data_IF_941407921336
#
_entry.id   IF_941407921336
#
_cell.length_a   1.000
_cell.length_b   1.000
_cell.length_c   1.000
_cell.angle_alpha   90.00
_cell.angle_beta   90.00
_cell.angle_gamma   90.00
#
_symmetry.space_group_name_H-M   'P 1'
#
loop_
_entity.id
_entity.type
_entity.pdbx_description
1 polymer ?
#
# COMPACT_ATOMS: atom_id res chain seq x y z
N UNK A 1 7.17 4.62 0.35
CA UNK A 1 6.42 3.72 1.38
C UNK A 1 5.94 4.30 2.68
N UNK A 2 4.79 4.94 2.68
CA UNK A 2 4.24 5.28 3.90
C UNK A 2 4.10 4.77 4.91
N UNK A 3 4.30 5.38 5.98
CA UNK A 3 4.12 4.37 7.28
C UNK A 3 2.80 4.96 8.42
N UNK A 4 2.04 3.62 8.52
CA UNK A 4 1.22 3.51 9.24
C UNK A 4 1.34 3.28 10.78
N UNK A 5 0.37 3.66 11.44
CA UNK A 5 0.14 3.56 12.55
C UNK A 5 -1.32 3.20 13.21
N UNK A 6 -1.91 2.06 14.03
CA UNK A 6 -2.79 1.88 14.49
C UNK A 6 -3.05 2.24 15.84
N UNK A 7 -4.34 2.54 16.14
CA UNK A 7 -4.50 3.35 17.44
C UNK A 7 -5.85 2.60 17.90
N UNK A 8 -5.65 1.31 18.60
CA UNK A 8 -7.46 0.99 19.03
C UNK A 8 -6.95 -0.21 20.19
N UNK A 9 -8.04 0.26 20.94
CA UNK A 9 -7.85 -0.54 22.52
C UNK A 9 -8.32 -2.30 22.59
N UNK A 10 -9.11 -2.14 21.24
CA UNK A 10 -9.41 -3.79 21.26
C UNK A 10 -7.55 -3.95 20.31
N UNK A 11 -7.11 -5.21 21.05
CA UNK A 11 -5.91 -6.02 19.91
C UNK A 11 -6.64 -6.44 19.31
N UNK A 12 -7.74 -6.90 19.11
CA UNK A 12 -8.25 -7.68 17.94
C UNK A 12 -8.88 -7.16 17.03
N UNK A 13 -8.88 -5.63 16.79
CA UNK A 13 -9.40 -4.81 15.67
C UNK A 13 -7.58 -4.76 15.29
N UNK A 14 -6.87 -3.97 15.98
CA UNK A 14 -5.64 -3.94 15.14
C UNK A 14 -5.08 -5.11 14.62
N UNK A 15 -5.03 -6.11 14.85
CA UNK A 15 -5.20 -7.61 14.30
C UNK A 15 -5.60 -7.55 12.98
N UNK A 16 -6.72 -7.46 12.94
CA UNK A 16 -7.82 -7.65 11.96
C UNK A 16 -7.27 -6.37 10.64
N UNK A 17 -7.27 -5.35 11.06
CA UNK A 17 -7.00 -4.42 10.41
C UNK A 17 -5.17 -4.48 8.88
N UNK A 18 -4.45 -5.23 10.34
CA UNK A 18 -3.48 -5.69 9.56
C UNK A 18 -3.58 -6.52 8.70
N UNK A 19 -4.10 -7.59 8.69
CA UNK A 19 -4.47 -8.73 8.30
C UNK A 19 -5.22 -8.24 6.70
N UNK A 20 -6.24 -7.34 6.81
CA UNK A 20 -7.31 -7.01 5.89
C UNK A 20 -6.43 -6.48 5.03
N UNK A 21 -5.96 -5.73 5.08
CA UNK A 21 -5.53 -4.75 3.91
C UNK A 21 -3.57 -5.47 3.45
N UNK A 22 -3.24 -5.19 2.14
CA UNK A 22 -2.31 -5.43 1.42
C UNK A 22 -1.74 -4.23 1.61
N UNK A 23 -0.99 -3.80 2.89
CA UNK A 23 0.30 -2.68 3.01
C UNK A 23 0.73 -2.42 1.80
N UNK A 24 1.72 -3.20 1.38
CA UNK A 24 2.81 -3.03 0.81
C UNK A 24 2.51 -3.50 -0.90
N UNK A 25 1.31 -3.86 -1.18
CA UNK A 25 0.88 -3.44 -2.65
C UNK A 25 0.02 -2.04 -2.99
N UNK A 26 -0.18 -1.18 -1.53
CA UNK A 26 -1.03 0.43 -1.41
C UNK A 26 0.86 0.89 -1.27
N UNK A 27 2.25 0.48 -1.32
CA UNK A 27 3.08 1.38 -0.90
C UNK A 27 3.14 1.96 0.75
N UNK A 28 2.97 1.11 1.38
CA UNK A 28 2.41 1.36 2.84
C UNK A 28 2.59 0.44 3.93
N UNK A 29 3.30 0.99 4.74
CA UNK A 29 3.68 0.29 6.52
C UNK A 29 3.45 0.68 7.68
N UNK A 30 2.66 -0.71 8.16
CA UNK A 30 2.20 -0.68 9.44
C UNK A 30 3.82 -0.47 10.44
N UNK A 31 3.81 0.54 11.15
CA UNK A 31 5.16 0.72 11.84
C UNK A 31 5.23 0.68 13.74
N UNK A 32 3.82 1.37 13.81
CA UNK A 32 3.42 1.84 14.99
C UNK A 32 2.18 1.07 15.22
N UNK A 33 1.48 0.47 16.57
CA UNK A 33 0.77 -0.13 17.09
C UNK A 33 0.40 0.56 18.50
N UNK A 34 -0.93 1.15 19.06
CA UNK A 34 -1.27 1.66 20.54
C UNK A 34 -2.04 1.17 20.80
N UNK A 35 -2.75 1.53 21.93
CA UNK A 35 -3.99 0.57 22.88
C UNK A 35 -4.88 1.65 23.09
N UNK A 36 -3.83 3.23 23.16
CA UNK A 36 -4.49 4.56 23.69
C UNK A 36 -3.49 5.71 23.00
N UNK A 37 -4.63 6.70 22.88
CA UNK A 37 -4.55 8.17 22.84
C UNK A 37 -2.83 8.54 23.49
N UNK A 38 -2.79 8.08 24.41
CA UNK A 38 -1.58 8.60 25.33
C UNK A 38 -0.08 7.86 24.41
N UNK A 39 -0.16 6.21 24.23
CA UNK A 39 0.45 5.43 23.95
C UNK A 39 0.52 5.89 22.95
N UNK A 40 -0.08 6.35 22.02
CA UNK A 40 0.16 6.45 20.76
C UNK A 40 0.50 8.52 20.75
N UNK A 41 0.80 8.88 21.86
CA UNK A 41 1.67 10.54 21.41
C UNK A 41 2.89 9.99 22.23
N UNK A 42 3.16 8.86 23.08
CA UNK A 42 4.41 8.62 23.22
C UNK A 42 5.81 8.05 22.28
N UNK A 43 4.81 7.64 21.49
CA UNK A 43 5.59 6.69 20.48
C UNK A 43 5.42 7.39 18.65
N UNK A 44 4.74 8.44 18.72
CA UNK A 44 4.41 9.09 17.18
C UNK A 44 5.54 9.78 16.69
N UNK A 45 6.30 10.25 17.93
CA UNK A 45 7.70 10.97 17.24
C UNK A 45 8.76 10.09 17.24
N UNK A 46 8.81 8.92 16.92
CA UNK A 46 9.39 7.83 16.85
C UNK A 46 9.31 7.31 15.83
N UNK A 47 7.87 6.95 15.46
CA UNK A 47 7.74 6.34 14.41
C UNK A 47 7.68 7.02 13.36
N UNK A 48 7.10 7.97 13.46
CA UNK A 48 6.34 9.62 12.73
C UNK A 48 5.94 8.77 11.29
N UNK A 49 4.96 8.70 11.91
CA UNK A 49 3.55 7.91 10.52
C UNK A 49 3.05 9.27 9.96
N UNK A 50 3.25 9.10 8.11
CA UNK A 50 2.10 9.52 7.79
C UNK A 50 0.64 9.30 8.39
N UNK A 51 -0.04 8.23 7.81
CA UNK A 51 -1.02 7.56 8.33
C UNK A 51 -1.41 7.49 10.04
N UNK A 52 -2.29 7.71 10.46
CA UNK A 52 -3.33 7.15 11.40
C UNK A 52 -4.44 6.49 11.54
N UNK A 53 -4.75 5.43 11.80
CA UNK A 53 -6.15 5.05 12.28
C UNK A 53 -6.41 4.90 13.64
N UNK A 54 -7.34 5.80 14.15
CA UNK A 54 -7.53 5.94 15.66
C UNK A 54 -8.91 5.69 15.46
N UNK A 55 -9.14 4.29 16.85
CA UNK A 55 -10.69 4.39 17.21
C UNK A 55 -10.95 5.67 18.25
N UNK A 56 -12.10 6.04 17.68
CA UNK A 56 -13.12 7.42 18.93
C UNK A 56 -13.29 6.47 20.56
N UNK A 57 -13.65 5.76 20.72
CA UNK A 57 -13.61 5.35 21.96
C UNK A 57 -12.24 4.49 22.72
N UNK A 58 -11.95 5.17 23.23
CA UNK A 58 -10.21 4.36 23.94
C UNK A 58 -10.49 5.12 25.27
N UNK A 59 -9.89 4.13 26.17
CA UNK A 59 -10.12 4.53 27.50
C UNK A 59 -8.77 5.86 27.45
N UNK A 60 -8.98 6.72 29.03
CA UNK A 60 -8.44 8.14 29.34
C UNK A 60 -8.50 8.84 28.54
N UNK A 61 -8.23 9.04 26.91
CA UNK A 61 -7.74 9.68 26.06
C UNK A 61 -8.17 9.30 24.88
N UNK A 62 -9.66 9.69 24.01
CA UNK A 62 -10.43 9.68 22.64
C UNK A 62 -10.14 9.51 21.71
N UNK A 63 -10.23 9.11 20.26
CA UNK A 63 -9.72 9.44 19.23
C UNK A 63 -9.46 10.61 19.05
N UNK A 64 -11.04 11.40 19.21
CA UNK A 64 -10.82 13.04 18.61
C UNK A 64 -10.22 13.50 19.79
N UNK A 65 -9.96 13.62 20.71
CA UNK A 65 -8.93 14.74 21.84
C UNK A 65 -7.54 14.09 21.06
N UNK A 66 -7.08 12.61 20.93
CA UNK A 66 -6.29 12.46 20.19
C UNK A 66 -5.91 13.11 19.07
N UNK A 67 -6.99 13.03 17.93
CA UNK A 67 -6.82 14.02 16.53
C UNK A 67 -6.43 15.22 16.80
N UNK A 68 -7.12 15.79 17.63
CA UNK A 68 -7.33 17.16 18.01
C UNK A 68 -5.56 18.04 18.58
N UNK A 69 -4.84 17.04 19.10
CA UNK A 69 -3.74 17.14 19.49
C UNK A 69 -2.52 16.83 18.38
N UNK A 70 -2.76 16.04 17.91
CA UNK A 70 -1.96 15.45 16.80
C UNK A 70 -1.90 16.41 15.54
N UNK A 71 -3.38 16.57 15.06
CA UNK A 71 -3.03 17.54 13.50
C UNK A 71 -2.42 19.11 14.26
N UNK A 72 -2.57 19.11 15.09
CA UNK A 72 -1.80 20.81 16.03
C UNK A 72 -0.40 20.54 15.93
N UNK A 73 -0.16 19.59 16.16
CA UNK A 73 1.50 19.31 16.12
C UNK A 73 1.93 18.74 14.94
N UNK A 74 1.70 17.88 14.24
CA UNK A 74 1.85 17.22 13.02
C UNK A 74 0.66 17.63 11.63
N UNK A 75 1.02 18.82 11.13
CA UNK A 75 -0.02 19.30 10.11
C UNK A 75 -0.32 18.50 9.26
N UNK A 76 0.91 17.85 9.12
CA UNK A 76 1.13 16.91 7.47
C UNK A 76 0.64 15.52 7.47
N UNK A 77 0.06 15.14 9.33
CA UNK A 77 -0.63 13.21 9.35
C UNK A 77 -1.75 13.86 9.09
N UNK A 78 -1.83 12.05 8.02
CA UNK A 78 -3.35 11.80 7.84
C UNK A 78 -3.39 11.48 8.94
N UNK A 79 -5.22 11.71 9.48
CA UNK A 79 -5.82 10.69 10.57
C UNK A 79 -6.71 10.26 10.11
N UNK A 80 -7.47 8.85 9.81
CA UNK A 80 -8.51 8.04 9.64
C UNK A 80 -9.38 7.12 11.11
N UNK A 81 -10.36 8.39 11.12
CA UNK A 81 -11.15 7.65 11.96
C UNK A 81 -12.16 6.14 12.41
N UNK A 82 -12.01 5.68 13.10
CA UNK A 82 -12.86 4.33 12.81
C UNK A 82 -13.56 4.60 14.40
N UNK A 83 -14.86 4.26 13.79
CA UNK A 83 -15.89 4.34 14.78
C UNK A 83 -16.89 3.09 14.99
N UNK A 84 -17.32 3.24 15.91
CA UNK A 84 -19.10 2.27 15.52
C UNK A 84 -20.36 2.19 15.47
N UNK A 85 -20.39 3.83 15.45
CA UNK A 85 -21.32 4.40 16.07
C UNK A 85 -21.47 5.28 14.48
N UNK A 86 -22.49 5.31 14.09
CA UNK A 86 -23.03 5.86 12.96
C UNK A 86 -23.89 7.92 13.44
N UNK A 87 -23.11 8.43 14.88
CA UNK A 87 -23.08 9.33 15.72
C UNK A 87 -22.79 10.73 14.79
N UNK A 88 -24.10 11.47 13.99
CA UNK A 88 -23.66 12.86 13.52
C UNK A 88 -23.17 13.60 14.12
N UNK A 89 -22.87 13.52 15.21
CA UNK A 89 -22.59 14.40 16.15
C UNK A 89 -20.73 14.07 16.41
N UNK A 90 -20.59 12.88 16.21
CA UNK A 90 -18.82 12.86 15.82
C UNK A 90 -18.58 12.99 14.66
N UNK A 91 -19.25 12.87 13.33
CA UNK A 91 -18.87 13.19 12.28
C UNK A 91 -18.31 14.66 11.81
N UNK A 92 -19.22 15.05 12.77
CA UNK A 92 -19.24 16.79 12.63
C UNK A 92 -18.13 17.39 13.12
N UNK A 93 -18.12 16.78 14.41
CA UNK A 93 -16.42 17.11 15.12
C UNK A 93 -15.38 16.74 14.58
N UNK A 94 -15.45 15.61 13.94
CA UNK A 94 -13.97 14.75 13.37
C UNK A 94 -14.35 16.45 12.19
N UNK A 95 -15.05 16.53 11.08
CA UNK A 95 -14.80 17.54 10.19
C UNK A 95 -14.11 18.56 10.18
N UNK A 96 -14.61 19.17 11.75
CA UNK A 96 -14.42 20.29 11.91
C UNK A 96 -12.77 20.77 12.71
N UNK A 97 -12.16 19.36 12.94
CA UNK A 97 -10.92 19.13 13.50
C UNK A 97 -9.59 18.96 12.51
N UNK A 98 -10.30 18.68 11.14
CA UNK A 98 -9.40 18.63 9.74
C UNK A 98 -9.09 17.18 10.05
N UNK A 99 -9.84 15.88 10.33
CA UNK A 99 -9.44 14.96 9.96
C UNK A 99 -9.47 14.07 8.58
N UNK A 100 -8.90 13.31 7.71
CA UNK A 100 -8.74 13.16 6.42
C UNK A 100 -10.00 12.12 5.77
N UNK A 101 -10.42 11.42 7.00
CA UNK A 101 -11.62 10.33 6.71
C UNK A 101 -11.97 9.90 8.07
N UNK A 102 -13.16 9.12 8.01
CA UNK A 102 -13.90 8.34 9.17
C UNK A 102 -14.49 6.88 8.51
N UNK A 103 -14.07 6.23 8.73
CA UNK A 103 -14.66 4.66 8.87
C UNK A 103 -15.72 4.19 9.48
N UNK A 104 -17.01 3.84 9.23
CA UNK A 104 -17.71 2.78 10.02
C UNK A 104 -17.01 1.35 10.56
N UNK A 105 -17.41 0.67 11.56
CA UNK A 105 -17.50 -0.95 12.11
C UNK A 105 -18.41 -1.32 11.72
N UNK A 106 -18.86 -2.62 11.20
CA UNK A 106 -17.66 -3.42 10.70
C UNK A 106 -17.09 -2.97 9.45
N UNK A 107 -15.26 -3.01 9.68
CA UNK A 107 -14.79 -2.50 8.76
C UNK A 107 -14.65 -3.14 7.01
N UNK A 108 -15.12 -2.84 6.41
CA UNK A 108 -15.29 -3.15 4.84
C UNK A 108 -13.88 -2.87 4.36
N UNK A 109 -13.71 -4.22 3.54
CA UNK A 109 -12.04 -3.85 2.64
C UNK A 109 -12.25 -3.33 1.45
N UNK A 110 -13.05 -2.85 1.04
CA UNK A 110 -13.36 -1.92 -0.43
C UNK A 110 -13.55 -0.68 0.49
N UNK A 111 -13.92 -0.39 1.55
CA UNK A 111 -14.15 1.10 1.85
C UNK A 111 -12.76 1.11 2.35
N UNK A 112 -12.12 0.63 3.20
CA UNK A 112 -10.69 1.23 3.45
C UNK A 112 -9.76 1.16 2.27
N UNK A 113 -10.02 0.11 1.22
CA UNK A 113 -8.54 0.65 0.30
C UNK A 113 -9.69 2.24 -0.85
N UNK A 114 -10.42 2.04 -0.69
CA UNK A 114 -10.84 3.60 -1.50
C UNK A 114 -9.95 4.89 -0.57
N UNK A 115 -10.67 4.74 0.58
CA UNK A 115 -9.79 5.97 1.62
C UNK A 115 -8.65 5.92 1.37
N UNK A 116 -8.03 4.99 1.63
CA UNK A 116 -6.30 4.73 1.39
C UNK A 116 -5.67 5.03 0.58
N UNK A 117 -6.36 4.77 -0.89
CA UNK A 117 -6.33 5.60 -2.36
C UNK A 117 -6.42 7.07 -2.19
N UNK A 118 -7.43 7.64 -2.17
CA UNK A 118 -7.76 9.04 -1.76
C UNK A 118 -6.70 9.63 -0.77
N UNK A 119 -5.92 8.87 0.31
CA UNK A 119 -5.12 9.77 1.41
C UNK A 119 -3.36 9.71 0.43
N UNK A 120 -3.36 8.84 -0.02
CA UNK A 120 -2.09 7.87 -0.49
C UNK A 120 -1.62 9.50 -1.67
N UNK A 121 -2.77 9.24 -2.56
CA UNK A 121 -2.66 10.77 -3.51
C UNK A 121 -2.77 12.06 -2.88
N UNK A 122 -3.23 12.19 -1.83
CA UNK A 122 -3.26 13.30 -1.45
C UNK A 122 -1.52 13.35 -0.43
N UNK A 123 -1.33 12.77 0.01
CA UNK A 123 0.20 12.75 0.43
C UNK A 123 1.49 12.69 -0.36
N UNK A 124 0.82 12.15 -1.88
CA UNK A 124 1.55 11.80 -3.29
C UNK A 124 1.38 13.67 -3.46
N UNK A 125 0.58 13.89 -3.65
CA UNK A 125 0.71 15.93 -4.33
C UNK A 125 1.08 16.53 -3.40
N UNK A 126 1.40 16.03 -1.89
CA UNK A 126 2.05 17.22 -0.39
C UNK A 126 3.24 16.71 -0.99
N UNK A 127 3.82 15.73 -1.27
CA UNK A 127 5.26 15.77 -1.48
C UNK A 127 5.52 16.25 -2.89
N UNK A 128 4.82 15.76 -3.62
CA UNK A 128 5.42 16.60 -5.10
C UNK A 128 5.42 18.04 -5.24
N UNK A 129 4.64 18.68 -4.50
CA UNK A 129 4.65 20.35 -4.20
C UNK A 129 5.69 20.53 -3.78
N UNK A 130 6.17 20.00 -2.45
CA UNK A 130 7.52 20.09 -1.43
C UNK A 130 8.80 19.66 -2.10
N UNK A 131 8.67 18.86 -2.94
CA UNK A 131 9.82 18.44 -3.79
C UNK A 131 9.60 19.46 -4.84
N UNK A 132 10.98 20.68 -5.21
CA UNK A 132 10.28 21.60 -6.44
C UNK A 132 11.17 19.99 -7.47
N UNK A 133 10.40 20.57 -8.56
CA UNK A 133 10.46 19.90 -10.24
C UNK A 133 11.83 19.58 -10.52
N UNK A 134 12.16 18.64 -10.12
CA UNK A 134 13.32 18.37 -10.52
C UNK A 134 12.97 17.40 -12.10
N UNK A 135 12.27 18.05 -12.97
CA UNK A 135 12.88 17.34 -14.21
C UNK A 135 14.09 16.91 -14.15
N UNK A 136 14.48 16.22 -14.36
CA UNK A 136 15.70 15.61 -15.01
C UNK A 136 15.05 15.91 -16.39
N UNK A 137 15.79 17.14 -17.00
CA UNK A 137 15.97 17.14 -18.40
C UNK A 137 16.67 16.36 -19.07
N UNK A 138 16.00 15.85 -20.13
CA UNK A 138 16.88 15.51 -21.23
C UNK A 138 18.35 15.63 -21.01
N UNK A 139 18.73 14.09 -20.27
CA UNK A 139 20.12 13.85 -20.93
C UNK A 139 19.96 13.31 -22.17
N UNK A 140 19.88 13.84 -23.20
CA UNK A 140 20.36 13.25 -24.77
C UNK A 140 19.59 12.10 -25.13
N UNK A 141 18.70 13.16 -25.62
CA UNK A 141 17.72 12.94 -26.54
C UNK A 141 16.81 11.26 -26.92
N UNK A 142 16.97 11.03 -25.92
CA UNK A 142 16.05 9.16 -25.91
C UNK A 142 14.84 10.05 -24.83
N UNK A 143 13.82 10.04 -25.14
CA UNK A 143 12.80 10.17 -23.67
C UNK A 143 12.40 8.36 -23.67
N UNK A 144 13.04 8.45 -22.67
CA UNK A 144 12.52 7.06 -22.01
C UNK A 144 10.66 6.49 -22.32
N UNK A 145 10.47 5.80 -22.97
CA UNK A 145 8.98 5.25 -22.96
C UNK A 145 8.54 4.14 -22.30
N UNK A 146 7.57 4.52 -21.93
CA UNK A 146 6.65 2.60 -20.64
C UNK A 146 6.65 1.69 -21.46
N UNK A 147 6.96 1.96 -23.28
CA UNK A 147 7.41 0.13 -23.61
C UNK A 147 9.01 -0.42 -23.46
N UNK A 148 9.90 0.98 -22.67
CA UNK A 148 11.57 0.77 -22.86
C UNK A 148 10.93 -0.21 -21.12
N UNK A 149 10.04 0.51 -20.11
CA UNK A 149 10.12 0.60 -18.83
C UNK A 149 9.25 -1.22 -18.85
N UNK A 150 8.13 -1.56 -19.53
CA UNK A 150 7.68 -2.81 -20.13
C UNK A 150 8.94 -3.52 -20.39
N UNK A 151 9.56 -3.53 -21.70
CA UNK A 151 10.58 -4.26 -21.67
C UNK A 151 11.45 -4.54 -20.23
N UNK A 152 12.31 -3.55 -19.56
CA UNK A 152 12.89 -4.04 -19.00
C UNK A 152 12.41 -4.89 -17.61
N UNK A 153 11.05 -4.63 -17.42
CA UNK A 153 10.53 -5.53 -16.25
C UNK A 153 10.05 -7.15 -17.17
N UNK A 154 10.13 -7.23 -18.10
CA UNK A 154 9.75 -8.65 -18.66
C UNK A 154 11.18 -9.12 -18.85
N UNK A 155 12.39 -8.31 -18.96
CA UNK A 155 13.53 -9.05 -19.56
C UNK A 155 14.06 -9.43 -17.62
N UNK A 156 13.50 -9.11 -16.69
CA UNK A 156 14.03 -8.51 -15.28
C UNK A 156 13.01 -9.27 -14.35
N UNK A 157 12.36 -9.98 -14.26
CA UNK A 157 11.05 -10.21 -13.62
C UNK A 157 11.84 -11.27 -12.40
N UNK A 158 12.62 -11.82 -12.94
CA UNK A 158 13.25 -13.05 -11.80
C UNK A 158 13.86 -12.09 -10.63
N UNK A 159 13.86 -10.84 -10.66
CA UNK A 159 14.72 -10.23 -9.57
C UNK A 159 13.45 -9.73 -8.45
N UNK A 160 13.67 -10.57 -7.52
CA UNK A 160 13.13 -10.68 -5.77
C UNK A 160 12.86 -8.76 -5.21
N UNK A 161 14.01 -8.14 -5.85
CA UNK A 161 13.76 -6.66 -5.78
C UNK A 161 13.27 -6.02 -6.10
N UNK A 162 12.52 -6.43 -7.87
CA UNK A 162 12.15 -5.45 -8.71
C UNK A 162 10.68 -4.87 -8.14
N UNK A 163 10.71 -3.95 -8.00
CA UNK A 163 8.73 -2.94 -7.82
C UNK A 163 9.01 -1.77 -8.58
N UNK A 164 8.20 -1.00 -8.10
CA UNK A 164 7.37 0.22 -8.85
C UNK A 164 8.65 1.60 -7.96
N UNK A 165 9.31 1.01 -7.30
CA UNK A 165 10.48 2.33 -6.31
C UNK A 165 11.90 1.96 -6.97
N UNK A 166 12.07 0.57 -7.67
CA UNK A 166 13.15 -0.02 -7.73
C UNK A 166 13.30 0.33 -9.27
N UNK A 167 12.41 0.29 -10.53
CA UNK A 167 12.37 0.70 -11.44
C UNK A 167 12.02 1.74 -11.75
N UNK A 168 11.34 2.89 -10.76
CA UNK A 168 11.33 4.41 -10.74
C UNK A 168 12.67 5.09 -11.02
N UNK A 169 13.84 4.39 -9.35
CA UNK A 169 15.39 4.77 -9.41
C UNK A 169 16.03 4.42 -10.56
N UNK A 170 15.60 3.37 -11.14
CA UNK A 170 16.87 2.78 -12.06
C UNK A 170 16.61 3.93 -13.59
N UNK A 171 15.20 4.19 -13.91
CA UNK A 171 15.18 5.05 -15.28
C UNK A 171 14.90 6.44 -14.75
N UNK A 172 15.02 7.01 -13.37
CA UNK A 172 15.52 8.63 -13.34
C UNK A 172 13.81 9.01 -13.44
N UNK A 173 12.95 8.50 -12.54
CA UNK A 173 11.81 8.49 -12.21
C UNK A 173 11.24 8.65 -10.56
N UNK A 174 10.65 9.58 -10.51
CA UNK A 174 9.83 9.65 -9.30
C UNK A 174 8.83 8.59 -9.31
N UNK A 175 8.64 8.25 -7.99
CA UNK A 175 7.73 6.70 -8.19
C UNK A 175 5.80 6.99 -8.31
N UNK A 176 5.40 8.51 -7.91
CA UNK A 176 4.20 8.66 -8.31
C UNK A 176 3.69 8.79 -9.71
N UNK A 177 5.08 9.86 -10.55
CA UNK A 177 4.88 10.02 -11.92
C UNK A 177 5.07 8.77 -12.77
N UNK A 178 5.71 7.81 -12.75
CA UNK A 178 5.64 6.46 -12.77
C UNK A 178 4.91 5.77 -12.89
N UNK A 179 3.82 5.32 -11.10
CA UNK A 179 2.65 4.92 -11.10
C UNK A 179 1.77 5.59 -12.18
N UNK A 180 1.63 6.75 -12.26
CA UNK A 180 0.50 7.56 -12.89
C UNK A 180 0.72 7.37 -14.53
N UNK A 181 1.69 7.69 -14.78
CA UNK A 181 1.70 7.51 -16.22
C UNK A 181 1.42 5.88 -16.87
N UNK A 182 2.34 4.86 -15.93
CA UNK A 182 2.26 3.84 -16.21
C UNK A 182 0.66 3.22 -16.58
N UNK A 183 0.27 3.29 -15.58
CA UNK A 183 -1.35 3.58 -15.15
C UNK A 183 -1.97 3.73 -16.37
N UNK A 184 -2.11 5.12 -17.21
CA UNK A 184 -2.39 5.93 -17.84
C UNK A 184 -2.26 5.33 -19.47
N UNK A 185 -1.12 5.02 -19.84
CA UNK A 185 -0.42 4.20 -20.64
C UNK A 185 -1.15 2.64 -20.65
N UNK A 186 -0.99 1.96 -19.82
CA UNK A 186 -1.18 0.26 -19.30
C UNK A 186 -2.63 -0.18 -18.99
N UNK A 187 -3.38 0.74 -18.94
CA UNK A 187 -4.86 0.81 -18.28
C UNK A 187 -4.62 0.28 -16.57
N UNK A 188 -3.35 -0.42 -15.92
CA UNK A 188 -2.92 -1.15 -15.29
C UNK A 188 -2.13 -0.70 -14.20
N UNK A 189 -1.54 -0.61 -12.90
CA UNK A 189 -0.51 -0.13 -12.21
C UNK A 189 0.91 -1.12 -12.52
N UNK A 190 1.72 -0.76 -12.42
CA UNK A 190 3.40 -1.55 -12.54
C UNK A 190 3.36 -3.17 -11.60
N UNK A 191 2.96 -2.61 -10.31
CA UNK A 191 3.58 -3.69 -9.37
C UNK A 191 2.20 -4.84 -10.17
N UNK A 192 0.69 -4.76 -10.76
CA UNK A 192 -0.32 -5.06 -11.46
C UNK A 192 0.59 -6.35 -12.18
N UNK A 193 1.29 -5.18 -13.41
CA UNK A 193 1.60 -6.17 -14.72
C UNK A 193 3.04 -7.08 -14.15
N UNK A 194 3.54 -6.14 -13.21
CA UNK A 194 4.82 -7.63 -12.90
C UNK A 194 4.33 -8.48 -12.35
N UNK A 195 3.02 -8.27 -11.52
CA UNK A 195 2.79 -9.99 -11.16
C UNK A 195 2.59 -10.79 -12.83
N UNK A 196 1.87 -10.05 -13.38
CA UNK A 196 1.11 -10.88 -14.25
C UNK A 196 1.88 -11.40 -15.29
N UNK A 197 2.94 -10.67 -15.51
CA UNK A 197 4.28 -11.27 -15.93
C UNK A 197 5.20 -12.92 -15.69
N UNK A 198 5.09 -12.41 -14.25
CA UNK A 198 5.30 -13.24 -13.24
C UNK A 198 4.88 -14.90 -12.88
N UNK A 199 3.44 -14.46 -13.42
CA UNK A 199 1.99 -15.69 -13.21
C UNK A 199 2.17 -16.73 -14.81
N UNK A 200 2.27 -15.78 -15.73
CA UNK A 200 2.60 -16.41 -16.84
C UNK A 200 4.18 -16.98 -17.18
N UNK A 201 5.17 -16.50 -16.65
CA UNK A 201 6.40 -17.63 -16.74
C UNK A 201 6.37 -18.66 -15.16
N UNK A 202 5.77 -18.72 -14.53
CA UNK A 202 5.17 -19.80 -13.54
C UNK A 202 4.29 -20.76 -14.52
N UNK A 203 3.51 -20.04 -14.90
CA UNK A 203 2.24 -21.25 -15.72
C UNK A 203 3.38 -21.84 -16.96
N UNK A 204 4.22 -21.29 -17.98
CA UNK A 204 5.41 -21.79 -18.35
C UNK A 204 6.45 -22.67 -18.02
N UNK A 205 6.73 -22.86 -16.49
CA UNK A 205 7.17 -23.57 -15.91
C UNK A 205 6.76 -24.66 -15.11
N UNK A 206 5.22 -24.64 -15.04
CA UNK A 206 4.57 -25.33 -14.25
C UNK A 206 4.33 -26.49 -15.70
N UNK A 207 3.66 -26.58 -16.98
CA UNK A 207 4.00 -27.00 -18.10
C UNK A 207 4.68 -27.89 -17.99
N UNK A 208 6.61 -27.36 -17.45
CA UNK A 208 7.83 -28.14 -17.67
C UNK A 208 7.99 -28.95 -16.25
N UNK A 209 7.08 -29.18 -15.80
CA UNK A 209 7.06 -30.29 -15.08
C UNK A 209 8.17 -29.31 -13.15
N UNK A 210 8.00 -28.02 -13.24
CA UNK A 210 8.46 -27.38 -12.22
C UNK A 210 8.25 -27.67 -11.12
N UNK A 211 8.46 -28.22 -9.66
CA UNK A 211 7.37 -27.99 -8.83
C UNK A 211 7.29 -26.55 -7.64
N UNK A 212 6.36 -25.95 -7.32
CA UNK A 212 5.67 -25.02 -6.86
C UNK A 212 7.20 -23.85 -6.19
N UNK A 213 7.39 -24.63 -4.60
CA UNK A 213 8.83 -24.05 -4.35
C UNK A 213 9.97 -23.89 -5.42
N UNK A 214 10.54 -24.33 -6.61
CA UNK A 214 11.46 -23.95 -7.33
C UNK A 214 10.89 -22.94 -8.09
N UNK A 215 9.54 -22.84 -8.74
CA UNK A 215 9.01 -22.02 -9.57
C UNK A 215 8.56 -20.62 -8.84
N UNK A 216 8.29 -20.45 -7.39
CA UNK A 216 8.65 -19.29 -6.92
C UNK A 216 9.85 -18.62 -6.60
N UNK A 217 10.99 -19.15 -6.79
CA UNK A 217 12.08 -18.69 -6.80
C UNK A 217 12.95 -18.39 -7.93
N UNK A 218 12.21 -18.57 -8.90
CA UNK A 218 12.62 -18.63 -10.48
C UNK A 218 12.08 -17.61 -11.27
N UNK A 219 10.71 -17.15 -10.57
CA UNK A 219 9.72 -16.09 -10.90
C UNK A 219 9.91 -14.67 -9.74
N UNK A 220 11.40 -14.67 -9.21
CA UNK A 220 11.13 -13.38 -8.29
C UNK A 220 10.04 -13.51 -7.12
N UNK A 221 9.51 -14.50 -6.72
CA UNK A 221 8.93 -14.36 -5.43
C UNK A 221 9.25 -15.52 -4.86
N UNK A 222 10.26 -15.05 -3.66
CA UNK A 222 10.75 -15.97 -2.87
C UNK A 222 10.05 -16.69 -2.06
N UNK A 223 8.67 -16.05 -1.40
CA UNK A 223 8.12 -16.66 -0.28
C UNK A 223 6.39 -17.96 -1.25
N UNK A 224 7.17 -19.26 -0.89
CA UNK A 224 6.40 -20.17 -1.70
C UNK A 224 4.60 -19.85 -1.71
N UNK A 225 4.05 -19.51 0.00
CA UNK A 225 3.08 -19.63 0.73
C UNK A 225 2.35 -18.39 -0.22
N UNK A 226 3.06 -17.08 -0.07
CA UNK A 226 2.71 -16.03 -0.99
C UNK A 226 2.15 -15.93 -2.29
N UNK A 227 3.06 -16.67 -2.83
CA UNK A 227 3.35 -17.20 -4.44
C UNK A 227 1.77 -18.23 -4.80
N UNK A 228 1.60 -19.15 -4.12
CA UNK A 228 0.83 -20.08 -4.21
C UNK A 228 -0.92 -19.28 -4.21
N UNK A 229 -0.75 -18.51 -3.31
CA UNK A 229 -2.23 -17.24 -3.15
C UNK A 229 -2.20 -16.57 -4.28
N UNK A 230 -1.27 -15.74 -4.77
CA UNK A 230 -1.12 -15.05 -6.44
C UNK A 230 -1.60 -15.80 -7.61
N UNK A 231 -1.14 -17.21 -7.39
CA UNK A 231 -1.07 -17.99 -8.53
C UNK A 231 -2.56 -18.39 -8.64
N UNK A 232 -3.03 -18.99 -7.46
CA UNK A 232 -4.75 -19.09 -7.55
C UNK A 232 -5.94 -18.04 -7.87
N UNK A 233 -5.26 -16.98 -6.96
CA UNK A 233 -5.94 -15.53 -7.27
C UNK A 233 -5.95 -15.07 -9.18
N UNK A 234 -5.08 -14.98 -9.83
CA UNK A 234 -4.54 -14.91 -11.26
C UNK A 234 -5.04 -15.89 -12.41
N UNK A 235 -5.02 -17.08 -12.06
CA UNK A 235 -4.81 -18.09 -12.52
C UNK A 235 -6.69 -19.07 -12.13
N UNK A 236 -7.03 -18.94 -10.53
CA UNK A 236 -7.97 -19.41 -10.50
C UNK A 236 -8.34 -20.94 -9.90
N UNK A 237 -6.98 -21.42 -10.31
CA UNK A 237 -7.01 -22.70 -9.74
C UNK A 237 -5.39 -23.15 -9.18
N UNK A 238 -5.18 -23.44 -7.72
CA UNK A 238 -3.84 -23.66 -7.29
C UNK A 238 -3.07 -24.58 -8.37
N UNK A 239 -1.79 -23.77 -7.70
CA UNK A 239 -0.66 -23.85 -9.04
C UNK A 239 -0.10 -25.98 -8.75
N UNK A 240 -0.59 -26.80 -7.74
CA UNK A 240 -0.52 -27.84 -7.45
C UNK A 240 -1.36 -28.79 -8.50
N UNK A 241 -2.55 -27.98 -9.14
CA UNK A 241 -3.86 -28.31 -9.42
C UNK A 241 -3.55 -28.40 -11.07
N UNK A 242 -2.77 -26.93 -11.56
CA UNK A 242 -2.19 -26.59 -12.46
C UNK A 242 -0.97 -27.40 -13.07
N UNK A 243 -0.33 -27.60 -12.27
CA UNK A 243 1.03 -28.71 -12.69
C UNK A 243 0.44 -30.44 -12.43
N UNK A 244 -0.43 -30.73 -12.03
CA UNK A 244 -1.18 -32.30 -12.54
C UNK A 244 -1.93 -32.12 -13.52
N UNK A 245 -2.26 -31.07 -14.15
CA UNK A 245 -3.48 -30.99 -15.56
C UNK A 245 -4.90 -31.18 -14.94
N UNK A 246 -5.17 -31.08 -13.56
CA UNK A 246 -6.17 -31.04 -13.23
C UNK A 246 -7.14 -29.50 -13.40
#
# INVERSE_FOLDING_TARGET
MYRVMIVDDEKAIRCLLRRTINWEEMNLRVEGEAASGIEAINIIDEIRPDIIFVDIRMPFMNGIEFARFAIKRYPKLKIIILTAYEDFNYAKECIGIGVSDYLLKPIVRAEINDTLHKIIGQLDDERNQAEPDETIDEIGGYSITIEEIIKYIKDNYEDKTLNLTSVSKMFGFNSSYLSRKFKEETGQGLSVFLTEVRMEKAKELAKKGTIMYMTAQKVGIPDPNYFGKLFKRNVGITYSAYLSGE
#
